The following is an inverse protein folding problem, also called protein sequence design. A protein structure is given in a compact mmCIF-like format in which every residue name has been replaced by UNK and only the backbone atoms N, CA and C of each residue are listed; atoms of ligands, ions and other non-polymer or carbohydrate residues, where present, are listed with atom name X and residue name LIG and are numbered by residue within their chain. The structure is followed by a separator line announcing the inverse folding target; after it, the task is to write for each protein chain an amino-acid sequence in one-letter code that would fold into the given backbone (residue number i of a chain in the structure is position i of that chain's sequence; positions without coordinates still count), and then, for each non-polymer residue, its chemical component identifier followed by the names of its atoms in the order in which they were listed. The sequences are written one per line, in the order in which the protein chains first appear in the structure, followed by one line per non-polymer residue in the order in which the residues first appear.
data_IF_700588718226
#
_entry.id   IF_700588718226
#
_cell.length_a   1.000
_cell.length_b   1.000
_cell.length_c   1.000
_cell.angle_alpha   90.00
_cell.angle_beta   90.00
_cell.angle_gamma   90.00
#
_symmetry.space_group_name_H-M   'P 1'
#
loop_
_entity.id
_entity.type
_entity.pdbx_description
1 polymer ?
#
# COMPACT_ATOMS: atom_id res chain seq x y z
N UNK A 1 -3.59 11.85 8.97
CA UNK A 1 -3.23 10.38 9.07
C UNK A 1 -3.12 9.77 7.70
N UNK A 2 -2.07 9.76 7.16
CA UNK A 2 -1.46 8.81 6.34
C UNK A 2 -2.19 7.31 6.24
N UNK A 3 -2.60 6.60 4.95
CA UNK A 3 -2.92 5.86 4.49
C UNK A 3 -1.94 4.92 3.56
N UNK A 4 -1.18 3.54 4.20
CA UNK A 4 0.04 3.34 3.24
C UNK A 4 -1.24 2.03 2.62
N UNK A 5 -1.44 1.52 1.30
CA UNK A 5 -1.84 0.50 0.47
C UNK A 5 -0.98 -0.01 0.87
N UNK A 6 -0.30 -1.76 1.09
CA UNK A 6 0.64 -2.28 1.15
C UNK A 6 0.65 -3.53 1.60
N UNK A 7 1.25 -4.26 1.28
CA UNK A 7 1.29 -6.00 1.45
C UNK A 7 2.94 -5.92 1.87
N UNK A 8 2.91 -6.83 3.06
CA UNK A 8 4.16 -7.14 3.62
C UNK A 8 4.87 -8.29 2.00
N UNK A 9 6.41 -7.51 2.48
CA UNK A 9 7.47 -8.22 1.02
C UNK A 9 7.64 -7.43 -0.38
N UNK A 10 6.49 -6.63 -0.09
CA UNK A 10 6.54 -5.39 -1.43
C UNK A 10 7.47 -4.29 -1.32
N UNK A 11 7.18 -3.13 -2.32
CA UNK A 11 8.09 -2.31 -2.35
C UNK A 11 7.02 -1.34 -0.76
N UNK A 12 5.84 -1.36 -0.54
CA UNK A 12 5.57 -0.43 0.46
C UNK A 12 6.05 -0.56 1.74
N UNK A 13 7.09 -1.96 2.31
CA UNK A 13 7.50 -2.04 3.28
C UNK A 13 8.73 -0.67 3.79
N UNK A 14 8.92 -0.48 2.36
CA UNK A 14 10.14 1.09 2.24
C UNK A 14 9.30 2.48 2.61
N UNK A 15 8.36 2.49 1.99
CA UNK A 15 7.27 3.49 2.38
C UNK A 15 6.92 3.30 4.07
N UNK A 16 6.48 2.04 4.76
CA UNK A 16 6.52 1.78 5.87
C UNK A 16 7.30 2.58 6.55
N UNK A 17 8.64 1.95 6.34
CA UNK A 17 9.82 2.41 7.37
C UNK A 17 10.57 4.12 7.13
N UNK A 18 9.95 4.49 6.12
CA UNK A 18 10.01 6.00 5.59
C UNK A 18 9.27 6.64 6.87
N UNK A 19 8.00 6.40 7.01
CA UNK A 19 7.18 7.00 8.12
C UNK A 19 7.43 6.65 8.93
N UNK A 20 7.60 5.71 9.58
CA UNK A 20 8.02 5.20 11.17
C UNK A 20 9.23 5.96 11.46
N UNK A 21 10.14 5.88 10.65
CA UNK A 21 11.60 6.56 10.82
C UNK A 21 11.37 8.07 10.90
N UNK A 22 10.24 8.80 10.36
CA UNK A 22 9.74 10.49 10.93
C UNK A 22 9.08 10.41 11.42
N UNK A 23 8.57 9.24 12.41
CA UNK A 23 7.63 9.49 13.47
C UNK A 23 6.13 10.09 12.77
N UNK A 24 5.96 9.60 11.84
CA UNK A 24 4.77 10.41 10.89
C UNK A 24 3.61 8.76 11.49
N UNK A 25 2.90 9.04 11.91
CA UNK A 25 1.68 8.70 11.95
C UNK A 25 1.15 7.93 10.82
N UNK A 26 0.48 6.66 10.69
CA UNK A 26 0.05 6.09 9.74
C UNK A 26 -0.88 4.50 9.64
N UNK A 27 -1.62 4.34 8.85
CA UNK A 27 -2.53 3.26 8.96
C UNK A 27 -2.30 2.53 7.82
N UNK A 28 -1.96 1.05 8.07
CA UNK A 28 -1.63 0.23 6.44
C UNK A 28 -2.78 -0.53 6.52
N UNK A 29 -3.45 -0.26 5.07
CA UNK A 29 -4.36 -1.24 4.35
C UNK A 29 -3.66 -2.59 3.65
N UNK A 30 -3.64 -3.86 3.93
CA UNK A 30 -3.62 -4.83 3.51
C UNK A 30 -4.48 -5.11 2.27
N UNK A 31 -3.63 -5.27 1.06
CA UNK A 31 -4.01 -5.43 -0.44
C UNK A 31 -3.34 -6.28 -1.21
N UNK A 32 -3.21 -7.50 -0.20
CA UNK A 32 -2.44 -8.58 -0.53
C UNK A 32 -3.68 -8.98 -1.62
N UNK A 33 -2.90 -9.82 -2.90
CA UNK A 33 -3.54 -10.22 -4.39
C UNK A 33 -4.09 -9.35 -5.24
N UNK A 34 -3.42 -7.51 -4.99
CA UNK A 34 -3.74 -6.76 -5.78
C UNK A 34 -3.13 -7.17 -7.59
N UNK A 35 -2.32 -7.53 -7.21
CA UNK A 35 -1.34 -8.05 -8.65
C UNK A 35 -2.14 -9.43 -9.63
N UNK A 36 -3.81 -9.66 -8.99
CA UNK A 36 -4.66 -10.61 -10.00
C UNK A 36 -5.74 -10.38 -9.74
N UNK A 37 -6.67 -10.45 -10.88
CA UNK A 37 -7.90 -9.83 -10.69
C UNK A 37 -8.91 -9.90 -9.49
N UNK A 38 -9.61 -8.95 -9.08
CA UNK A 38 -10.08 -9.37 -7.58
C UNK A 38 -10.83 -8.03 -6.81
N UNK A 39 -11.16 -7.87 -5.38
CA UNK A 39 -11.90 -7.02 -5.46
C UNK A 39 -10.22 -5.99 -4.60
N UNK A 40 -9.37 -6.48 -4.19
CA UNK A 40 -7.62 -5.80 -3.59
C UNK A 40 -7.61 -4.78 -4.92
N UNK A 41 -7.41 -5.76 -6.46
CA UNK A 41 -7.08 -4.79 -7.69
C UNK A 41 -7.87 -3.40 -7.75
N UNK A 42 -9.30 -3.79 -7.70
CA UNK A 42 -10.56 -3.23 -8.16
C UNK A 42 -10.40 -1.77 -7.34
N UNK A 43 -9.93 -2.48 -5.73
CA UNK A 43 -10.18 -1.44 -4.98
C UNK A 43 -8.55 0.06 -4.95
N UNK A 44 -7.79 -1.12 -5.11
CA UNK A 44 -6.04 -0.36 -5.73
C UNK A 44 -6.34 0.51 -6.85
N UNK A 45 -7.47 -0.01 -7.86
CA UNK A 45 -7.87 0.82 -8.78
C UNK A 45 -8.47 2.34 -9.23
N UNK A 46 -9.40 2.29 -7.67
CA UNK A 46 -9.94 3.52 -7.21
C UNK A 46 -8.72 4.55 -7.03
N UNK A 47 -7.47 3.79 -6.46
CA UNK A 47 -6.77 4.74 -5.70
C UNK A 47 -5.09 5.38 -6.77
N UNK A 48 -5.13 4.73 -7.16
CA UNK A 48 -3.88 4.39 -8.26
C UNK A 48 -4.30 3.33 -9.38
N UNK A 49 -4.61 4.39 -10.31
CA UNK A 49 -4.68 3.49 -11.79
C UNK A 49 -3.88 2.82 -12.23
N UNK A 50 -2.53 3.02 -11.66
CA UNK A 50 -1.31 1.68 -12.24
C UNK A 50 -1.85 0.05 -11.56
N UNK A 51 -2.42 0.25 -10.35
CA UNK A 51 -2.18 -0.90 -9.79
C UNK A 51 -1.46 -1.43 -9.00
N UNK A 52 -0.37 -0.67 -8.14
CA UNK A 52 0.69 -0.57 -7.63
C UNK A 52 0.99 -0.33 -6.15
N UNK A 53 1.39 -0.91 -5.49
CA UNK A 53 1.87 -0.59 -3.96
C UNK A 53 3.12 0.69 -4.26
N UNK A 54 3.02 1.79 -2.98
CA UNK A 54 3.97 2.44 -3.32
C UNK A 54 5.74 2.14 -3.37
N UNK A 55 6.34 2.44 -3.14
CA UNK A 55 7.70 1.79 -3.24
C UNK A 55 8.75 1.78 -1.80
#
# INVERSE_FOLDING_TARGET
MITVYGVPGWGSTISELMLSLADIPYEVVDVEGFDQPGPARERLRQINPLCRCPP
#
